data_IF_041346622727
#
_entry.id   IF_041346622727
#
_cell.length_a   1.000
_cell.length_b   1.000
_cell.length_c   1.000
_cell.angle_alpha   90.00
_cell.angle_beta   90.00
_cell.angle_gamma   90.00
#
_symmetry.space_group_name_H-M   'P 1'
#
loop_
_entity.id
_entity.type
_entity.pdbx_description
1 polymer ?
#
# COMPACT_ATOMS: atom_id res chain seq x y z
N UNK A 1 -3.95 -2.11 0.94
CA UNK A 1 -3.92 -0.35 0.50
C UNK A 1 -2.66 0.00 1.08
N UNK A 2 -1.60 0.65 0.77
CA UNK A 2 -0.66 1.81 1.49
C UNK A 2 -1.28 2.96 2.53
N UNK A 3 -0.88 3.38 3.28
CA UNK A 3 -1.54 4.03 4.64
C UNK A 3 -0.30 5.38 4.10
N UNK A 4 -0.75 6.35 3.14
CA UNK A 4 -0.04 7.61 2.92
C UNK A 4 0.26 8.37 3.98
N UNK A 5 -0.57 8.51 5.01
CA UNK A 5 -1.33 9.68 6.16
C UNK A 5 0.31 8.82 7.53
N UNK A 6 0.50 7.44 7.48
CA UNK A 6 2.01 6.92 7.83
C UNK A 6 3.08 7.71 7.90
N UNK A 7 3.18 7.96 6.29
CA UNK A 7 4.43 8.86 6.31
C UNK A 7 4.64 9.98 7.05
N UNK A 8 6.83 10.17 7.43
CA UNK A 8 6.86 11.18 8.28
C UNK A 8 6.88 12.04 7.09
N UNK A 9 7.69 13.56 7.90
CA UNK A 9 7.74 14.47 6.70
C UNK A 9 9.59 14.43 6.07
N UNK A 10 9.92 13.48 6.48
CA UNK A 10 11.64 13.51 5.45
C UNK A 10 10.77 12.24 4.42
N UNK A 11 10.20 11.23 5.12
CA UNK A 11 9.74 10.42 3.94
C UNK A 11 9.06 10.84 3.05
N UNK A 12 8.10 11.59 3.03
CA UNK A 12 7.19 12.32 2.02
C UNK A 12 8.45 13.54 1.33
N UNK A 13 9.36 14.28 1.73
CA UNK A 13 10.01 14.94 1.30
C UNK A 13 10.67 14.34 0.08
N UNK A 14 11.52 13.10 0.65
CA UNK A 14 12.55 11.69 0.03
C UNK A 14 11.61 11.96 -1.28
N UNK A 15 10.15 11.41 -0.96
CA UNK A 15 9.06 10.96 -2.32
C UNK A 15 8.45 11.92 -3.08
N UNK A 16 9.06 13.11 -2.67
CA UNK A 16 8.72 14.49 -3.56
C UNK A 16 9.72 14.68 -4.72
N UNK A 17 11.25 14.30 -4.14
CA UNK A 17 12.33 14.68 -4.81
C UNK A 17 12.89 13.81 -5.24
N UNK A 18 12.51 12.62 -5.07
CA UNK A 18 12.85 11.03 -6.30
C UNK A 18 12.10 11.05 -7.41
N UNK A 19 10.52 11.40 -7.05
CA UNK A 19 9.81 11.33 -7.98
C UNK A 19 9.32 12.72 -9.12
N UNK A 20 10.23 13.68 -8.74
CA UNK A 20 9.94 15.36 -9.33
C UNK A 20 8.27 15.85 -9.34
N UNK A 21 7.64 15.53 -8.49
CA UNK A 21 6.57 16.17 -8.00
C UNK A 21 5.85 15.99 -7.02
N UNK A 22 5.06 16.98 -6.39
CA UNK A 22 4.67 17.27 -5.58
C UNK A 22 3.36 16.04 -4.80
N UNK A 23 3.52 15.70 -3.28
CA UNK A 23 2.54 14.43 -2.98
C UNK A 23 1.11 14.54 -2.89
N UNK A 24 0.60 15.77 -3.47
CA UNK A 24 -0.64 15.60 -3.68
C UNK A 24 -1.15 15.17 -5.40
N UNK A 25 -0.07 15.14 -5.91
CA UNK A 25 -0.05 14.28 -7.31
C UNK A 25 0.18 13.06 -7.18
N UNK A 26 1.31 12.63 -6.35
CA UNK A 26 1.41 10.82 -5.45
C UNK A 26 0.67 10.36 -4.69
N UNK A 27 -0.30 11.00 -4.36
CA UNK A 27 -1.22 10.47 -3.34
C UNK A 27 -2.34 10.16 -4.27
N UNK A 28 -2.90 10.60 -5.60
CA UNK A 28 -3.47 10.25 -6.70
C UNK A 28 -3.20 8.23 -7.13
N UNK A 29 -3.93 7.64 -6.29
CA UNK A 29 -4.06 6.45 -7.00
C UNK A 29 -4.90 6.21 -7.98
N UNK A 30 -5.46 6.67 -8.55
CA UNK A 30 -6.14 6.38 -9.77
C UNK A 30 -5.01 6.32 -10.86
N UNK A 31 -4.11 7.34 -10.71
CA UNK A 31 -3.21 7.95 -11.68
C UNK A 31 -1.96 7.80 -10.93
N UNK A 32 -0.97 6.91 -10.23
CA UNK A 32 -0.02 6.89 -9.43
C UNK A 32 1.49 6.89 -10.92
N UNK A 33 2.08 8.22 -11.01
CA UNK A 33 3.36 8.40 -11.72
C UNK A 33 3.84 7.21 -11.01
N UNK A 34 4.69 6.62 -11.61
CA UNK A 34 5.67 4.98 -11.83
C UNK A 34 7.56 5.81 -11.09
N UNK A 35 7.48 7.41 -11.30
CA UNK A 35 8.52 7.24 -10.24
C UNK A 35 8.15 7.14 -8.34
N UNK A 36 7.21 7.56 -8.84
CA UNK A 36 6.15 7.76 -7.11
C UNK A 36 6.26 6.48 -6.30
N UNK A 37 5.58 5.43 -7.51
CA UNK A 37 5.88 4.39 -6.60
C UNK A 37 6.67 3.22 -6.40
N UNK A 38 8.01 3.80 -7.04
CA UNK A 38 8.64 2.98 -6.98
C UNK A 38 9.41 3.97 -5.33
N UNK A 39 9.63 5.31 -5.24
CA UNK A 39 10.00 5.90 -4.53
C UNK A 39 9.15 5.52 -3.08
N UNK A 40 7.86 5.16 -3.20
CA UNK A 40 6.93 4.23 -1.92
C UNK A 40 7.50 3.06 -1.59
N UNK A 41 7.92 2.74 -2.33
CA UNK A 41 8.45 1.53 -2.40
C UNK A 41 10.31 1.06 -1.82
N UNK A 42 10.52 2.70 -1.50
CA UNK A 42 11.99 2.33 -1.50
C UNK A 42 11.59 2.68 0.08
N UNK A 43 10.61 4.00 0.61
CA UNK A 43 9.89 4.04 1.67
C UNK A 43 9.79 2.71 2.98
N UNK A 44 8.62 1.74 1.88
CA UNK A 44 8.59 0.63 3.04
C UNK A 44 9.85 -0.56 2.90
N UNK A 45 10.47 -0.54 1.97
CA UNK A 45 11.35 -1.74 2.27
C UNK A 45 12.51 -0.96 3.47
N UNK A 46 12.62 0.52 3.07
CA UNK A 46 13.37 0.95 4.50
C UNK A 46 12.84 0.83 5.77
N UNK A 47 11.52 0.96 6.13
CA UNK A 47 10.70 0.77 7.07
C UNK A 47 11.08 -0.99 7.40
N UNK A 48 10.69 -1.71 6.39
CA UNK A 48 10.96 -3.21 6.66
C UNK A 48 12.74 -3.68 7.02
N UNK A 49 13.44 -2.76 7.60
CA UNK A 49 14.70 -3.02 7.77
C UNK A 49 15.77 -2.98 6.68
N UNK A 50 15.55 -2.63 5.40
CA UNK A 50 16.64 -2.26 4.59
C UNK A 50 17.34 -0.60 4.73
N UNK A 51 17.57 0.47 5.90
CA UNK A 51 17.36 1.75 5.88
C UNK A 51 18.57 2.34 4.81
N UNK A 52 19.51 1.32 4.47
CA UNK A 52 20.55 2.19 3.29
C UNK A 52 20.25 1.57 2.16
N UNK A 53 19.06 1.14 1.83
CA UNK A 53 18.82 0.63 -0.02
C UNK A 53 18.96 1.96 -0.69
N UNK A 54 19.42 1.80 -2.00
CA UNK A 54 19.49 3.46 -2.36
C UNK A 54 18.24 3.11 -3.89
N UNK A 55 17.70 4.08 -4.12
CA UNK A 55 16.57 4.61 -4.72
C UNK A 55 17.12 3.41 -6.91
N UNK A 56 17.99 3.50 -6.76
CA UNK A 56 18.22 3.20 -8.04
C UNK A 56 18.66 1.25 -7.92
N UNK A 57 18.73 1.17 -6.82
CA UNK A 57 18.46 -0.26 -6.75
C UNK A 57 16.99 -0.95 -7.01
N UNK A 58 16.17 -0.12 -6.34
CA UNK A 58 14.07 -0.12 -6.36
C UNK A 58 14.22 0.00 -8.09
N UNK A 59 15.21 1.20 -8.61
CA UNK A 59 14.28 1.19 -10.24
C UNK A 59 14.92 0.21 -10.77
N UNK A 60 15.88 -0.82 -10.76
CA UNK A 60 16.26 -2.01 -11.42
C UNK A 60 14.88 -3.06 -10.73
N UNK A 61 13.76 -2.97 -9.82
CA UNK A 61 12.82 -3.94 -9.60
C UNK A 61 11.61 -4.07 -11.13
N UNK A 62 11.35 -5.04 -11.18
CA UNK A 62 10.05 -5.08 -12.14
C UNK A 62 8.94 -4.53 -11.37
N UNK A 63 7.91 -4.14 -12.23
CA UNK A 63 6.87 -3.21 -12.01
C UNK A 63 6.34 -4.27 -10.71
N UNK A 64 5.75 -5.43 -10.92
CA UNK A 64 4.89 -6.25 -10.10
C UNK A 64 5.40 -6.55 -9.06
N UNK A 65 6.70 -6.91 -8.59
CA UNK A 65 6.83 -6.70 -7.41
C UNK A 65 7.19 -5.25 -6.94
N UNK A 66 6.83 -3.79 -7.39
CA UNK A 66 6.88 -2.72 -6.65
C UNK A 66 5.14 -2.47 -6.49
N UNK A 67 4.51 -3.43 -7.51
CA UNK A 67 2.91 -2.64 -7.07
C UNK A 67 3.14 -3.97 -5.58
N UNK A 68 3.51 -5.10 -5.75
CA UNK A 68 3.12 -6.04 -4.45
C UNK A 68 4.00 -5.34 -3.26
N UNK A 69 5.12 -4.46 -3.28
CA UNK A 69 5.48 -3.79 -1.74
C UNK A 69 4.86 -3.08 -1.60
N UNK A 70 4.57 -2.09 -2.55
CA UNK A 70 3.18 -0.70 -2.29
C UNK A 70 2.02 -1.74 -2.05
N UNK A 71 1.81 -2.96 -1.53
CA UNK A 71 0.11 -3.63 -1.68
C UNK A 71 -0.77 -3.14 -2.13
N UNK A 72 -0.73 -2.68 -3.85
CA UNK A 72 -1.14 -2.03 -4.85
C UNK A 72 -1.63 -3.50 -5.89
N UNK A 73 -1.29 -4.94 -5.43
CA UNK A 73 -1.93 -6.02 -5.97
C UNK A 73 -2.47 -6.88 -5.18
N UNK A 74 -3.76 -5.79 -4.07
CA UNK A 74 -4.24 -7.07 -3.30
C UNK A 74 -5.17 -7.57 -4.01
N UNK A 75 -4.56 -8.90 -4.26
CA UNK A 75 -5.59 -10.35 -4.27
C UNK A 75 -6.69 -9.87 -2.68
N UNK A 76 -8.01 -9.76 -3.46
CA UNK A 76 -9.02 -9.88 -2.08
C UNK A 76 -8.79 -11.02 -1.66
N UNK A 77 -8.46 -11.09 -1.02
CA UNK A 77 -8.77 -12.10 0.36
C UNK A 77 -10.65 -12.04 0.67
N UNK A 78 -11.16 -12.83 -0.06
CA UNK A 78 -12.46 -13.11 0.30
C UNK A 78 -12.41 -12.87 1.81
N UNK A 79 -13.04 -12.27 2.49
CA UNK A 79 -13.03 -12.86 3.83
C UNK A 79 -14.90 -13.57 3.73
N UNK A 80 -14.26 -14.94 4.36
CA UNK A 80 -15.15 -16.01 4.19
C UNK A 80 -16.11 -15.72 6.00
N UNK A 81 -17.51 -14.71 5.49
CA UNK A 81 -18.03 -14.42 6.47
C UNK A 81 -18.33 -15.73 7.66
N UNK A 82 -17.78 -15.83 8.61
CA UNK A 82 -18.58 -16.47 9.94
C UNK A 82 -19.62 -16.29 9.63
N UNK A 83 -20.32 -17.32 8.99
CA UNK A 83 -22.51 -17.24 9.36
C UNK A 83 -22.21 -18.10 10.75
N UNK A 84 -22.26 -17.27 11.40
CA UNK A 84 -22.72 -17.48 12.94
C UNK A 84 -24.00 -17.98 12.60
N UNK A 85 -24.23 -19.65 13.18
CA UNK A 85 -25.55 -20.39 13.31
C UNK A 85 -26.11 -19.43 14.50
N UNK A 86 -27.54 -18.82 14.54
CA UNK A 86 -28.15 -17.87 15.12
C UNK A 86 -29.40 -19.05 14.78
N UNK A 87 -29.92 -20.16 15.83
CA UNK A 87 -30.65 -20.84 15.71
C UNK A 87 -31.97 -20.81 16.63
N UNK A 88 -32.64 -19.91 15.68
CA UNK A 88 -33.75 -19.02 16.22
C UNK A 88 -35.05 -20.09 16.59
N UNK A 89 -35.39 -21.27 17.46
CA UNK A 89 -36.49 -21.37 17.25
C UNK A 89 -37.60 -20.46 17.47
N UNK A 90 -38.51 -20.60 16.05
CA UNK A 90 -39.88 -20.50 16.85
C UNK A 90 -40.81 -20.73 17.77
N UNK A 91 -40.86 -20.08 19.29
CA UNK A 91 -42.21 -20.53 19.76
C UNK A 91 -42.95 -19.54 19.72
N UNK A 92 -44.43 -20.22 19.58
CA UNK A 92 -45.68 -19.79 19.99
C UNK A 92 -46.74 -20.43 18.36
N UNK A 93 -48.14 -20.68 18.79
CA UNK A 93 -49.16 -20.73 19.22
C UNK A 93 -49.85 -20.13 18.37
N UNK A 94 -50.94 -20.84 17.70
CA UNK A 94 -52.67 -20.21 17.37
C UNK A 94 -52.93 -21.93 17.24
#
# INVERSE_FOLDING_TARGET
MFDFNSLTGNELSLIEDLSGASIARIGDTERPMIKGLYALALVVKRREGNPTLKFNDVLALPLSEINDIVGLNEEVEETEEEGEGDASEPSETA
#
